data_IF_093151770333
#
_entry.id   IF_093151770333
#
_cell.length_a   1.000
_cell.length_b   1.000
_cell.length_c   1.000
_cell.angle_alpha   90.00
_cell.angle_beta   90.00
_cell.angle_gamma   90.00
#
_symmetry.space_group_name_H-M   'P 1'
#
loop_
_entity.id
_entity.type
_entity.pdbx_description
1 polymer ?
#
# COMPACT_ATOMS: atom_id res chain seq x y z
N UNK A 1 -3.26 -1.06 -4.33
CA UNK A 1 -2.36 -0.42 -4.43
C UNK A 1 -1.73 -0.05 -3.56
N UNK A 2 -0.66 -0.74 -3.67
CA UNK A 2 0.12 -0.03 -2.66
C UNK A 2 0.96 1.61 -2.39
N UNK A 3 1.12 2.38 -1.98
CA UNK A 3 1.67 3.26 -1.66
C UNK A 3 2.76 3.95 -2.93
N UNK A 4 4.04 3.18 -3.71
CA UNK A 4 4.59 3.52 -4.52
C UNK A 4 3.72 3.09 -5.85
N UNK A 5 2.56 2.78 -5.96
CA UNK A 5 2.05 2.81 -6.96
C UNK A 5 1.03 3.90 -7.47
N UNK A 6 0.79 4.24 -5.93
CA UNK A 6 0.13 6.07 -6.01
C UNK A 6 0.91 6.93 -6.65
N UNK A 7 2.46 7.11 -5.82
CA UNK A 7 3.20 7.83 -6.51
C UNK A 7 3.87 8.00 -8.13
N UNK A 8 3.86 6.62 -8.48
CA UNK A 8 3.92 6.43 -9.85
C UNK A 8 2.70 7.15 -10.92
N UNK A 9 1.61 6.65 -10.36
CA UNK A 9 0.43 7.22 -10.87
C UNK A 9 0.49 8.90 -11.33
N UNK A 10 0.71 9.41 -9.70
CA UNK A 10 0.58 10.78 -9.49
C UNK A 10 1.63 11.56 -10.74
N UNK A 11 2.99 11.04 -10.49
CA UNK A 11 3.67 11.54 -11.80
C UNK A 11 3.90 11.47 -12.86
N UNK A 12 2.99 10.14 -13.33
CA UNK A 12 2.62 10.14 -14.90
C UNK A 12 1.20 10.84 -15.25
N UNK A 13 0.55 11.55 -13.82
CA UNK A 13 -0.70 12.51 -14.17
C UNK A 13 -0.21 13.69 -13.83
N UNK A 14 1.20 14.49 -13.62
CA UNK A 14 1.74 15.58 -13.20
C UNK A 14 0.94 15.92 -12.12
N UNK A 15 0.82 15.32 -11.40
CA UNK A 15 0.16 15.85 -9.68
C UNK A 15 1.45 15.88 -9.06
N UNK A 16 1.29 16.34 -7.90
CA UNK A 16 2.12 17.34 -7.32
C UNK A 16 2.02 17.07 -6.11
N UNK A 17 0.87 16.01 -5.40
CA UNK A 17 0.52 15.37 -4.13
C UNK A 17 -0.33 14.53 -4.84
N UNK A 18 -0.17 13.38 -3.36
CA UNK A 18 -1.30 12.19 -3.46
C UNK A 18 -1.83 12.06 -2.25
N UNK A 19 -3.29 11.44 -2.27
CA UNK A 19 -3.98 11.51 -0.64
C UNK A 19 -3.15 10.41 -0.21
N UNK A 20 -3.15 10.38 1.04
CA UNK A 20 -2.50 9.45 2.00
C UNK A 20 -3.00 9.43 3.61
N UNK A 21 -3.39 7.49 4.13
CA UNK A 21 -4.07 7.83 5.02
C UNK A 21 -2.61 7.78 6.38
N UNK A 22 -2.76 7.98 7.10
CA UNK A 22 -1.81 7.86 8.52
C UNK A 22 -3.00 7.24 9.27
N UNK A 23 -2.29 5.85 9.75
CA UNK A 23 -2.80 5.29 10.95
C UNK A 23 -2.60 6.13 12.40
N UNK A 24 -3.52 5.84 13.13
CA UNK A 24 -3.50 6.50 14.77
C UNK A 24 -2.79 5.60 15.07
N UNK A 25 -2.54 4.59 14.99
CA UNK A 25 -1.58 3.38 15.83
C UNK A 25 -0.87 2.64 14.50
N UNK A 26 0.22 2.07 15.26
CA UNK A 26 0.37 0.48 13.96
C UNK A 26 -0.58 -0.56 13.99
N UNK A 27 -0.81 -0.88 12.99
CA UNK A 27 -1.74 -1.93 12.42
C UNK A 27 -0.33 -3.21 11.97
N UNK A 28 -0.79 -4.55 12.92
CA UNK A 28 -0.09 -5.44 12.45
C UNK A 28 -0.18 -6.54 11.14
N UNK A 29 0.31 -6.57 10.78
CA UNK A 29 -0.19 -7.55 9.40
C UNK A 29 -0.54 -8.57 9.42
N UNK A 30 -2.04 -8.91 9.09
CA UNK A 30 -2.22 -10.28 9.08
C UNK A 30 -1.73 -11.49 8.92
N UNK A 31 -0.48 -11.85 8.07
CA UNK A 31 0.15 -13.03 7.85
C UNK A 31 1.67 -12.50 7.44
N UNK A 32 2.62 -12.55 7.97
CA UNK A 32 4.22 -12.83 7.89
C UNK A 32 5.10 -14.15 7.74
N UNK A 33 5.75 -13.99 6.50
CA UNK A 33 6.72 -14.82 6.13
C UNK A 33 5.66 -16.19 5.61
N UNK A 34 4.66 -16.03 5.18
CA UNK A 34 3.40 -17.21 5.16
C UNK A 34 3.82 -16.78 3.58
N UNK A 35 4.11 -17.82 2.52
CA UNK A 35 4.17 -18.50 1.29
C UNK A 35 2.39 -17.37 0.71
N UNK A 36 2.63 -17.32 -0.56
CA UNK A 36 1.29 -16.49 -1.39
C UNK A 36 0.44 -17.81 -1.63
N UNK A 37 0.79 -19.28 -1.64
CA UNK A 37 -0.15 -20.25 -1.85
C UNK A 37 -1.18 -20.67 -0.75
N UNK A 38 -0.68 -20.30 0.30
CA UNK A 38 -0.94 -20.69 1.67
C UNK A 38 -2.11 -19.30 2.17
N UNK A 39 -1.72 -18.51 1.39
CA UNK A 39 -3.30 -17.17 1.93
C UNK A 39 -4.66 -17.50 1.51
N UNK A 40 -5.20 -17.31 2.42
CA UNK A 40 -7.04 -17.83 2.26
C UNK A 40 -7.80 -16.89 1.28
N UNK A 41 -7.11 -16.30 0.38
CA UNK A 41 -7.88 -15.61 -0.61
C UNK A 41 -7.23 -15.75 -2.53
#
# INVERSE_FOLDING_TARGET
MDGMHRVARAYLEGLKSINAVRFTKYIEPHFVGVEPHDLPY
#
